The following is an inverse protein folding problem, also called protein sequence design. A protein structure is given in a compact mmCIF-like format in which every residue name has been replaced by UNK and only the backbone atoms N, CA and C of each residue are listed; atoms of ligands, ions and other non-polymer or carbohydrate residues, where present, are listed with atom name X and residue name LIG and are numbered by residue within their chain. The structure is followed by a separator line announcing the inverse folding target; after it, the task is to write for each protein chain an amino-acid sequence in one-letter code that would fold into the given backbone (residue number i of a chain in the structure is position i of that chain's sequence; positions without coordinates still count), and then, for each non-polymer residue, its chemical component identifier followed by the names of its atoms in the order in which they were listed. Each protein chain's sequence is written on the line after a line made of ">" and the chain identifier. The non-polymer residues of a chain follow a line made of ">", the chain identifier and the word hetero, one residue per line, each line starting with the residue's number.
data_IF_802701291689
#
_entry.id   IF_802701291689
#
_cell.length_a   1.000
_cell.length_b   1.000
_cell.length_c   1.000
_cell.angle_alpha   90.00
_cell.angle_beta   90.00
_cell.angle_gamma   90.00
#
_symmetry.space_group_name_H-M   'P 1'
#
loop_
_entity.id
_entity.type
_entity.pdbx_description
1 polymer ?
#
# COMPACT_ATOMS: atom_id res chain seq x y z
N UNK A 1 -40.24 58.10 7.64
CA UNK A 1 -40.27 56.23 7.89
C UNK A 1 -40.51 55.38 6.87
N UNK A 2 -39.01 55.49 6.28
CA UNK A 2 -38.57 54.13 5.40
C UNK A 2 -37.53 54.96 4.42
N UNK A 3 -36.08 54.39 5.16
CA UNK A 3 -34.90 54.62 4.29
C UNK A 3 -33.91 53.60 4.95
N UNK A 4 -34.40 52.45 5.32
CA UNK A 4 -33.34 50.97 6.26
C UNK A 4 -33.60 50.02 6.01
N UNK A 5 -34.02 49.88 4.76
CA UNK A 5 -33.91 48.46 3.74
C UNK A 5 -32.94 48.42 2.43
N UNK A 6 -31.79 49.25 2.05
CA UNK A 6 -30.92 49.35 1.49
C UNK A 6 -29.88 48.83 1.12
N UNK A 7 -29.04 48.37 2.60
CA UNK A 7 -27.66 47.91 2.47
C UNK A 7 -27.13 46.23 2.98
N UNK A 8 -28.41 45.98 2.69
CA UNK A 8 -28.51 44.36 2.65
C UNK A 8 -28.13 43.13 1.36
N UNK A 9 -27.78 43.79 0.49
CA UNK A 9 -27.78 42.97 -0.64
C UNK A 9 -26.46 43.60 -1.27
N UNK A 10 -25.34 43.06 -0.81
CA UNK A 10 -24.15 43.31 -1.39
C UNK A 10 -22.88 42.39 -0.93
N UNK A 11 -23.27 41.48 -0.58
CA UNK A 11 -22.30 40.17 0.51
C UNK A 11 -23.19 38.63 0.10
N UNK A 12 -23.45 38.78 -1.53
CA UNK A 12 -23.76 37.25 -1.90
C UNK A 12 -22.17 37.25 -2.40
N UNK A 13 -21.58 36.13 -2.44
CA UNK A 13 -20.70 36.00 -3.33
C UNK A 13 -20.89 34.50 -4.16
N UNK A 14 -21.34 35.43 -5.28
CA UNK A 14 -21.67 34.86 -6.65
C UNK A 14 -20.54 34.57 -7.26
N UNK A 15 -20.15 33.16 -7.49
CA UNK A 15 -18.83 33.20 -8.45
C UNK A 15 -17.89 31.70 -7.79
N UNK A 16 -18.24 30.62 -7.82
CA UNK A 16 -17.91 29.62 -7.73
C UNK A 16 -16.94 29.87 -9.13
N UNK A 17 -15.29 30.20 -8.98
CA UNK A 17 -14.54 30.45 -9.86
C UNK A 17 -14.03 29.04 -9.88
N UNK A 18 -14.15 28.63 -10.72
CA UNK A 18 -13.64 27.80 -11.45
C UNK A 18 -12.47 27.87 -12.17
N UNK A 19 -11.23 28.87 -11.95
CA UNK A 19 -9.86 29.16 -11.72
C UNK A 19 -9.49 27.77 -12.29
N UNK A 20 -9.55 28.12 -13.86
CA UNK A 20 -8.42 26.50 -14.17
C UNK A 20 -7.14 27.17 -13.74
N UNK A 21 -6.68 25.79 -12.96
CA UNK A 21 -5.32 25.61 -12.20
C UNK A 21 -4.48 26.44 -12.95
N UNK A 22 -3.23 27.19 -12.42
CA UNK A 22 -2.18 27.66 -12.49
C UNK A 22 -1.32 26.17 -13.26
N UNK A 23 -0.17 26.76 -14.54
CA UNK A 23 0.35 25.58 -14.84
C UNK A 23 1.13 25.45 -13.21
N UNK A 24 1.75 26.57 -12.97
CA UNK A 24 2.67 25.89 -11.30
C UNK A 24 1.66 25.27 -10.37
N UNK A 25 0.33 25.75 -10.30
CA UNK A 25 -0.27 24.88 -9.35
C UNK A 25 -0.40 23.75 -10.06
N UNK A 26 -0.33 23.18 -10.87
CA UNK A 26 -0.62 21.56 -11.25
C UNK A 26 0.96 21.13 -11.14
N UNK A 27 1.97 21.76 -10.98
CA UNK A 27 3.73 21.24 -10.99
C UNK A 27 3.06 20.95 -9.16
N UNK A 28 2.96 21.83 -8.72
CA UNK A 28 2.83 21.99 -6.86
C UNK A 28 2.42 20.23 -6.72
N UNK A 29 0.97 20.57 -7.28
CA UNK A 29 0.14 18.96 -7.12
C UNK A 29 1.01 17.88 -7.81
N UNK A 30 1.37 17.96 -8.94
CA UNK A 30 2.39 16.50 -9.43
C UNK A 30 3.24 16.08 -8.11
N UNK A 31 3.81 17.23 -7.90
CA UNK A 31 5.32 17.28 -6.76
C UNK A 31 4.76 16.55 -5.42
N UNK A 32 3.45 17.17 -4.45
CA UNK A 32 3.12 16.31 -4.33
C UNK A 32 2.41 14.86 -4.03
N UNK A 33 1.91 14.84 -5.49
CA UNK A 33 1.71 13.40 -5.76
C UNK A 33 2.53 12.58 -5.78
N UNK A 34 3.91 12.55 -6.05
CA UNK A 34 4.78 11.94 -6.22
C UNK A 34 5.12 11.81 -5.16
N UNK A 35 5.27 12.78 -4.09
CA UNK A 35 6.02 12.68 -2.72
C UNK A 35 5.06 11.45 -1.94
N UNK A 36 4.03 11.41 -2.44
CA UNK A 36 2.93 10.67 -1.66
C UNK A 36 2.78 9.12 -2.52
N UNK A 37 3.01 8.90 -3.34
CA UNK A 37 3.70 7.77 -4.19
C UNK A 37 4.66 7.42 -3.23
N UNK A 38 5.75 7.93 -3.36
CA UNK A 38 7.27 7.18 -2.91
C UNK A 38 7.16 7.50 -1.58
N UNK A 39 6.50 7.94 -0.31
CA UNK A 39 6.23 7.47 0.78
C UNK A 39 5.08 5.76 1.06
N UNK A 40 4.23 6.21 -0.01
CA UNK A 40 3.37 4.93 0.40
C UNK A 40 3.85 3.07 -0.53
N UNK A 41 5.04 3.72 -1.29
CA UNK A 41 6.12 2.35 -1.46
C UNK A 41 7.07 2.35 -0.33
N UNK A 42 7.35 3.13 -0.01
CA UNK A 42 8.36 2.30 1.43
C UNK A 42 7.67 2.00 2.59
N UNK A 43 6.16 2.48 2.55
CA UNK A 43 5.47 1.35 3.93
C UNK A 43 5.21 0.24 3.06
N UNK A 44 4.94 -0.25 1.78
CA UNK A 44 4.48 -1.21 1.15
C UNK A 44 6.05 -1.92 1.48
N UNK A 45 7.18 -1.70 1.00
CA UNK A 45 8.24 -2.32 1.40
C UNK A 45 8.66 -2.38 2.79
N UNK A 46 8.06 -1.55 4.00
CA UNK A 46 8.44 -1.92 5.65
C UNK A 46 7.75 -3.31 5.71
N UNK A 47 5.51 -2.89 4.92
CA UNK A 47 4.82 -3.98 5.42
C UNK A 47 5.74 -5.74 4.97
N UNK A 48 6.19 -5.51 4.11
CA UNK A 48 7.20 -6.48 2.84
C UNK A 48 7.88 -7.57 4.20
N UNK A 49 9.07 -6.12 4.89
CA UNK A 49 9.89 -6.91 5.37
C UNK A 49 9.63 -7.47 7.04
N UNK A 50 8.32 -6.19 7.45
CA UNK A 50 7.89 -7.10 8.57
C UNK A 50 7.65 -8.05 8.44
N UNK A 51 6.25 -8.75 7.41
CA UNK A 51 6.09 -9.98 6.98
C UNK A 51 7.38 -11.25 7.16
N UNK A 52 8.28 -10.92 6.56
CA UNK A 52 9.20 -12.08 6.64
C UNK A 52 10.30 -12.05 8.04
N UNK A 53 9.92 -11.32 8.59
CA UNK A 53 10.48 -10.68 10.28
C UNK A 53 9.77 -11.79 10.93
N UNK A 54 8.32 -11.92 10.66
CA UNK A 54 7.23 -12.50 11.41
C UNK A 54 7.27 -14.05 11.23
N UNK A 55 7.49 -14.31 10.14
CA UNK A 55 7.88 -15.76 9.58
C UNK A 55 9.02 -15.86 10.36
N UNK A 56 10.44 -15.46 10.10
CA UNK A 56 11.26 -16.18 10.74
C UNK A 56 11.33 -16.17 12.40
N UNK A 57 10.67 -15.33 13.10
CA UNK A 57 10.36 -15.82 14.26
C UNK A 57 9.51 -17.03 14.68
N UNK A 58 8.45 -16.88 13.49
CA UNK A 58 7.58 -18.52 14.01
C UNK A 58 8.86 -19.71 13.67
N UNK A 59 8.91 -19.65 12.33
CA UNK A 59 10.27 -20.68 12.31
C UNK A 59 11.23 -20.89 13.59
N UNK A 60 11.95 -20.08 14.06
CA UNK A 60 12.70 -19.83 15.08
C UNK A 60 11.90 -20.53 16.59
N UNK A 61 10.28 -19.95 16.67
CA UNK A 61 9.58 -20.33 17.40
C UNK A 61 9.32 -22.26 17.47
N UNK A 62 9.22 -22.82 16.68
CA UNK A 62 8.98 -24.02 16.14
C UNK A 62 10.36 -25.04 16.65
N UNK A 63 11.83 -24.59 16.36
CA UNK A 63 13.12 -25.20 16.27
C UNK A 63 13.61 -24.74 17.80
N UNK A 64 13.18 -24.09 18.57
CA UNK A 64 13.26 -23.40 19.72
C UNK A 64 14.25 -24.21 20.83
N UNK A 65 13.70 -25.69 20.70
CA UNK A 65 14.19 -27.31 21.15
C UNK A 65 15.33 -27.58 20.87
N UNK A 66 16.09 -27.34 19.60
CA UNK A 66 16.63 -27.85 18.34
C UNK A 66 16.14 -29.22 17.60
N UNK A 67 15.13 -29.74 18.63
CA UNK A 67 14.27 -30.77 17.96
C UNK A 67 13.74 -30.42 17.12
N UNK A 68 12.74 -31.31 16.18
CA UNK A 68 11.78 -31.54 15.64
C UNK A 68 10.65 -31.35 16.78
N UNK A 69 9.20 -30.14 16.29
CA UNK A 69 8.83 -29.56 17.46
C UNK A 69 7.71 -30.82 17.78
N UNK A 70 6.94 -30.59 18.77
CA UNK A 70 6.28 -32.03 19.40
C UNK A 70 4.77 -31.42 18.75
N UNK A 71 4.07 -32.64 18.20
CA UNK A 71 2.80 -32.08 17.71
C UNK A 71 1.87 -30.87 17.70
N UNK A 72 1.64 -31.15 18.84
CA UNK A 72 0.73 -29.53 19.33
C UNK A 72 1.32 -28.40 19.15
N UNK A 73 2.77 -28.68 19.65
CA UNK A 73 3.17 -27.08 19.44
C UNK A 73 2.81 -26.42 17.77
N UNK A 74 3.72 -27.52 16.84
CA UNK A 74 4.01 -27.88 15.36
C UNK A 74 2.41 -27.48 14.87
N UNK A 75 1.41 -27.83 15.34
CA UNK A 75 -0.04 -27.53 14.74
C UNK A 75 -0.58 -26.45 15.03
N UNK A 76 -0.14 -25.77 16.20
CA UNK A 76 -0.78 -24.45 16.68
C UNK A 76 -0.05 -23.31 16.05
N UNK A 77 1.63 -23.47 15.73
CA UNK A 77 2.38 -22.32 14.94
C UNK A 77 1.70 -22.39 13.95
N UNK A 78 1.78 -23.62 13.20
CA UNK A 78 1.20 -23.62 11.79
C UNK A 78 -0.49 -22.81 11.71
N UNK A 79 -1.18 -22.89 12.51
CA UNK A 79 -2.66 -22.47 11.99
C UNK A 79 -2.45 -21.02 12.59
N UNK A 80 -1.53 -20.60 13.23
CA UNK A 80 -0.94 -19.11 13.26
C UNK A 80 -0.47 -18.27 12.16
N UNK A 81 0.54 -19.45 11.92
CA UNK A 81 1.53 -19.02 10.41
C UNK A 81 0.29 -18.47 9.03
N UNK A 82 -0.59 -19.74 9.47
CA UNK A 82 -1.50 -19.34 8.26
C UNK A 82 -2.54 -17.57 8.44
N UNK A 83 -3.14 -18.36 9.51
CA UNK A 83 -4.02 -16.42 10.02
C UNK A 83 -3.07 -15.37 9.82
N UNK A 84 -1.81 -15.31 10.01
CA UNK A 84 -0.82 -14.57 9.55
C UNK A 84 -0.68 -14.19 8.43
N UNK A 85 -0.36 -15.11 7.68
CA UNK A 85 -0.06 -14.89 6.18
C UNK A 85 -1.79 -14.41 5.50
N UNK A 86 -2.73 -14.75 5.66
CA UNK A 86 -4.22 -14.23 5.54
C UNK A 86 -4.32 -12.95 5.71
N UNK A 87 -3.99 -12.21 6.92
CA UNK A 87 -4.03 -11.09 7.73
C UNK A 87 -3.26 -10.25 6.48
N UNK A 88 -1.98 -10.91 6.73
CA UNK A 88 -0.77 -9.82 5.84
C UNK A 88 -1.30 -9.31 4.44
N UNK A 89 -2.05 -10.14 3.64
CA UNK A 89 -2.41 -10.50 2.43
C UNK A 89 -3.34 -9.69 2.04
N UNK A 90 -4.29 -9.13 3.36
CA UNK A 90 -5.55 -8.23 3.09
C UNK A 90 -4.61 -6.75 3.30
N UNK A 91 -3.62 -6.64 4.23
CA UNK A 91 -2.77 -5.63 4.53
C UNK A 91 -1.68 -5.20 3.74
N UNK A 92 -1.69 -6.30 2.65
CA UNK A 92 -0.63 -5.77 1.22
C UNK A 92 -1.75 -5.58 0.35
N UNK A 93 -2.55 -6.05 -0.06
CA UNK A 93 -3.40 -5.93 -0.97
C UNK A 93 -4.21 -4.54 -0.89
N UNK A 94 -4.18 -4.31 0.67
CA UNK A 94 -4.92 -2.49 0.59
C UNK A 94 -3.56 -1.71 0.71
N UNK A 95 -2.34 -2.11 0.53
CA UNK A 95 -1.09 -0.78 0.64
C UNK A 95 -0.98 -0.97 -0.86
N UNK A 96 -0.99 -1.98 -1.89
CA UNK A 96 -0.72 -1.90 -2.97
C UNK A 96 -1.74 -1.15 -3.82
N UNK A 97 -2.93 -1.34 -3.30
CA UNK A 97 -4.31 -0.64 -3.76
C UNK A 97 -4.30 1.55 -3.76
N UNK A 98 -3.88 1.64 -2.77
CA UNK A 98 -3.68 2.74 -2.71
C UNK A 98 -2.71 3.65 -3.43
N UNK A 99 -2.09 2.76 -3.21
CA UNK A 99 -0.31 2.82 -4.51
C UNK A 99 -0.55 3.47 -5.56
N UNK A 100 -1.28 2.32 -6.24
CA UNK A 100 -2.10 2.15 -7.51
C UNK A 100 -3.21 3.44 -7.63
N UNK A 101 -3.98 3.87 -6.41
CA UNK A 101 -4.57 4.70 -6.59
C UNK A 101 -3.66 6.62 -7.15
N UNK A 102 -2.42 6.66 -6.19
CA UNK A 102 -1.69 7.48 -5.91
C UNK A 102 -1.28 7.73 -7.16
N UNK A 103 -0.34 6.12 -8.07
CA UNK A 103 -0.21 6.45 -9.66
C UNK A 103 -1.54 6.82 -10.55
N UNK A 104 -2.21 6.72 -10.59
CA UNK A 104 -3.30 6.87 -11.37
C UNK A 104 -3.63 8.76 -11.47
N UNK A 105 -3.07 8.96 -10.13
CA UNK A 105 -3.48 10.85 -10.07
C UNK A 105 -1.99 11.14 -10.77
N UNK A 106 -1.13 10.80 -10.88
CA UNK A 106 0.25 11.42 -11.38
C UNK A 106 0.00 10.77 -12.53
N UNK A 107 -0.81 10.00 -12.97
CA UNK A 107 -0.47 9.33 -14.89
C UNK A 107 -1.53 10.19 -15.08
N UNK A 108 -2.91 11.14 -14.24
CA UNK A 108 -3.44 11.56 -14.79
C UNK A 108 -3.34 13.00 -14.77
N UNK A 109 -2.48 13.48 -14.27
CA UNK A 109 -1.77 14.80 -14.29
C UNK A 109 -0.89 15.33 -15.06
N UNK A 110 -0.03 14.12 -15.54
CA UNK A 110 1.02 14.12 -16.68
C UNK A 110 0.37 14.06 -18.20
N UNK A 111 -0.73 13.04 -18.19
CA UNK A 111 -1.11 12.93 -19.58
C UNK A 111 -2.08 13.81 -19.67
N UNK A 112 -2.96 14.48 -18.95
CA UNK A 112 -4.50 15.30 -19.03
C UNK A 112 -4.39 16.76 -18.72
N UNK A 113 -3.37 17.28 -18.25
CA UNK A 113 -3.27 18.45 -17.83
C UNK A 113 -1.50 19.15 -18.26
N UNK A 114 -0.57 18.24 -17.74
CA UNK A 114 0.81 19.00 -18.35
C UNK A 114 0.98 18.43 -19.78
N UNK A 115 0.89 17.31 -20.59
CA UNK A 115 0.74 16.77 -21.79
C UNK A 115 2.12 15.96 -21.79
N UNK A 116 3.01 15.75 -20.51
CA UNK A 116 3.68 15.59 -20.34
C UNK A 116 4.55 13.34 -20.30
N UNK A 117 5.57 13.26 -21.14
CA UNK A 117 5.58 11.58 -21.27
C UNK A 117 5.83 10.90 -19.64
N UNK A 118 4.43 10.11 -20.26
CA UNK A 118 4.40 9.61 -18.44
C UNK A 118 5.14 8.69 -18.22
N UNK A 119 6.01 9.23 -17.03
CA UNK A 119 7.55 9.03 -16.17
C UNK A 119 8.44 9.89 -15.49
N UNK A 120 8.38 11.22 -16.40
CA UNK A 120 8.77 12.43 -16.01
C UNK A 120 8.63 12.95 -14.93
N UNK A 121 7.24 12.80 -14.26
CA UNK A 121 7.30 12.46 -12.11
C UNK A 121 8.46 11.51 -11.84
N UNK A 122 8.68 10.49 -12.50
CA UNK A 122 9.32 9.27 -11.80
C UNK A 122 10.60 9.40 -11.77
N UNK A 123 11.41 10.26 -13.15
CA UNK A 123 12.68 10.24 -13.26
C UNK A 123 13.70 10.59 -12.04
N UNK A 124 12.96 11.14 -10.97
CA UNK A 124 13.78 11.30 -10.09
C UNK A 124 13.66 10.34 -8.90
N UNK A 125 13.19 9.64 -8.78
CA UNK A 125 12.43 8.14 -8.40
C UNK A 125 12.54 6.99 -8.94
N UNK A 126 13.39 6.13 -9.71
CA UNK A 126 13.82 5.19 -10.36
C UNK A 126 13.51 4.06 -9.06
N UNK A 127 13.40 3.89 -7.94
CA UNK A 127 13.01 3.19 -7.14
C UNK A 127 11.04 2.55 -6.91
N UNK A 128 10.61 3.48 -7.32
CA UNK A 128 9.06 3.69 -7.59
C UNK A 128 8.81 3.10 -8.71
N UNK A 129 9.85 2.76 -9.91
CA UNK A 129 9.44 2.06 -11.03
C UNK A 129 10.10 0.57 -10.96
N UNK A 130 11.10 0.75 -10.24
CA UNK A 130 11.50 -0.83 -9.68
C UNK A 130 10.47 -1.56 -8.71
N UNK A 131 10.12 -0.90 -7.75
CA UNK A 131 8.87 -1.12 -6.93
C UNK A 131 7.86 -1.62 -7.81
N UNK A 132 7.26 -1.22 -9.10
CA UNK A 132 5.88 -1.47 -9.86
C UNK A 132 6.46 -3.04 -10.21
N UNK A 133 7.81 -3.40 -10.36
CA UNK A 133 7.77 -5.05 -10.89
C UNK A 133 7.73 -5.59 -10.13
N UNK A 134 8.19 -5.54 -8.71
CA UNK A 134 8.28 -6.47 -7.61
C UNK A 134 6.92 -6.81 -7.13
N UNK A 135 6.00 -5.73 -6.94
CA UNK A 135 4.58 -5.85 -6.35
C UNK A 135 3.61 -7.08 -6.41
N UNK A 136 4.02 -7.84 -7.69
CA UNK A 136 3.13 -9.26 -7.67
C UNK A 136 4.07 -9.94 -7.28
N UNK A 137 5.16 -10.44 -7.29
CA UNK A 137 5.94 -11.09 -6.43
C UNK A 137 5.61 -11.00 -4.90
N UNK A 138 5.53 -9.70 -4.31
CA UNK A 138 5.34 -9.00 -3.15
C UNK A 138 4.04 -9.97 -2.80
N UNK A 139 2.93 -9.61 -3.81
CA UNK A 139 1.57 -10.35 -2.97
C UNK A 139 1.72 -11.61 -2.96
N UNK A 140 2.37 -12.08 -4.10
CA UNK A 140 2.31 -13.98 -3.82
C UNK A 140 2.75 -14.12 -2.76
N UNK A 141 4.14 -13.74 -2.41
CA UNK A 141 4.52 -14.23 -0.96
C UNK A 141 3.73 -14.46 -0.09
N UNK A 142 2.99 -13.86 0.72
CA UNK A 142 1.88 -14.45 1.76
C UNK A 142 0.71 -15.76 1.26
N UNK A 143 0.82 -15.61 -0.15
CA UNK A 143 0.04 -16.68 -0.65
C UNK A 143 1.14 -18.09 -0.41
N UNK A 144 1.72 -17.82 -0.92
CA UNK A 144 2.87 -18.89 -0.72
C UNK A 144 3.36 -19.62 0.63
N UNK A 145 3.30 -18.38 1.71
CA UNK A 145 3.25 -18.80 2.99
C UNK A 145 2.40 -19.30 3.30
N UNK A 146 1.09 -18.99 3.22
CA UNK A 146 0.31 -19.61 3.60
C UNK A 146 0.04 -20.94 3.40
N UNK A 147 0.25 -21.39 1.58
CA UNK A 147 0.34 -22.44 1.34
C UNK A 147 1.25 -23.96 2.26
N UNK A 148 2.37 -23.07 2.42
CA UNK A 148 3.73 -23.79 3.27
C UNK A 148 3.05 -24.20 4.85
N UNK A 149 2.34 -23.24 5.35
CA UNK A 149 1.99 -23.58 6.80
C UNK A 149 0.70 -24.24 6.65
N UNK A 150 -0.10 -24.56 5.64
CA UNK A 150 -1.25 -25.32 5.20
C UNK A 150 -0.75 -26.75 4.77
N UNK A 151 0.21 -26.90 4.13
CA UNK A 151 1.44 -28.13 4.09
C UNK A 151 1.89 -28.66 5.63
N UNK A 152 2.34 -27.56 6.19
CA UNK A 152 2.96 -28.20 7.80
C UNK A 152 1.85 -28.28 8.78
N UNK A 153 0.72 -27.98 8.79
CA UNK A 153 -0.34 -28.46 9.14
C UNK A 153 -1.34 -30.44 9.38
N UNK A 154 -0.63 -30.47 7.61
CA UNK A 154 -1.25 -31.79 7.19
C UNK A 154 -0.22 -32.39 7.41
N UNK A 155 1.08 -32.15 7.45
CA UNK A 155 2.27 -33.08 8.03
C UNK A 155 2.21 -33.40 9.39
N UNK A 156 1.65 -32.17 10.24
CA UNK A 156 1.59 -32.82 12.11
C UNK A 156 0.07 -33.63 12.34
N UNK A 157 -0.67 -33.35 11.11
CA UNK A 157 -1.68 -34.11 11.47
C UNK A 157 -1.47 -35.51 10.84
N UNK A 158 -0.55 -36.12 9.94
CA UNK A 158 -0.78 -37.42 9.43
C UNK A 158 0.77 -38.43 10.00
N UNK A 159 1.91 -37.45 10.62
CA UNK A 159 2.30 -38.08 10.70
C UNK A 159 2.65 -38.40 12.36
N UNK A 160 3.02 -39.77 12.86
CA UNK A 160 3.04 -39.82 14.68
C UNK A 160 4.22 -38.82 15.38
#
# INVERSE_FOLDING_TARGET
>A
MTEHLQDAAKDTPTGGDTQTPSKSDLWNQLGNAVTLVAKQDQIVWAVFGVFWAANAVLLVALFTSGDLPKRPVGFVVSIVGIALSLVWLACERRAVAWLRFYEAIVKGLEQNHLHVPPSVAFTGHPETVRGMRVRPLMLACPLVSAVLWGWSVWWFMTHP
#
